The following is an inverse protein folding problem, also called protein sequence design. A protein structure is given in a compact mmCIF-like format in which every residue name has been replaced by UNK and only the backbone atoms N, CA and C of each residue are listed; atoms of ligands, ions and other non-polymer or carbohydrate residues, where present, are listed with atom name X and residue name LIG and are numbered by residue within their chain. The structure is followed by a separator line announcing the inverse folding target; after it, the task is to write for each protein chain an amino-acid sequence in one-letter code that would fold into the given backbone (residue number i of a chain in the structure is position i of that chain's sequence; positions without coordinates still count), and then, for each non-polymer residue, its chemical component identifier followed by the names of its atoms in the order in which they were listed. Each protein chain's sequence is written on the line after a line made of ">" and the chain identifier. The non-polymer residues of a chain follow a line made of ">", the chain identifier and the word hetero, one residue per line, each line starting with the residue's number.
data_IF_703847442141
#
_entry.id   IF_703847442141
#
_cell.length_a   1.000
_cell.length_b   1.000
_cell.length_c   1.000
_cell.angle_alpha   90.00
_cell.angle_beta   90.00
_cell.angle_gamma   90.00
#
_symmetry.space_group_name_H-M   'P 1'
#
loop_
_entity.id
_entity.type
_entity.pdbx_description
1 polymer ?
#
# COMPACT_ATOMS: atom_id res chain seq x y z
N UNK A 1 54.95 24.56 8.71
CA UNK A 1 54.19 24.64 9.53
C UNK A 1 53.00 23.83 8.90
N UNK A 2 52.76 22.76 9.57
CA UNK A 2 51.90 21.35 8.57
C UNK A 2 50.48 21.96 9.38
N UNK A 3 49.77 22.46 8.96
CA UNK A 3 48.21 22.71 9.38
C UNK A 3 47.63 22.05 8.74
N UNK A 4 47.67 20.88 10.12
CA UNK A 4 46.11 19.30 10.21
C UNK A 4 44.70 20.21 10.24
N UNK A 5 43.85 19.91 9.54
CA UNK A 5 42.62 20.11 9.98
C UNK A 5 41.62 18.93 9.46
N UNK A 6 41.42 18.23 10.66
CA UNK A 6 40.45 17.17 10.69
C UNK A 6 38.96 17.05 10.45
N UNK A 7 38.18 16.55 9.76
CA UNK A 7 37.33 16.03 8.95
C UNK A 7 36.16 15.90 9.94
N UNK A 8 34.69 16.19 9.93
CA UNK A 8 33.65 15.83 10.30
C UNK A 8 32.35 16.03 9.40
N UNK A 9 32.15 14.93 8.40
CA UNK A 9 31.39 14.77 7.70
C UNK A 9 29.88 14.42 8.56
N UNK A 10 28.92 14.85 8.67
CA UNK A 10 27.88 14.08 9.33
C UNK A 10 26.94 14.00 8.16
N UNK A 11 26.51 12.71 7.54
CA UNK A 11 25.68 12.58 6.58
C UNK A 11 24.38 12.36 7.78
N UNK A 12 23.29 12.96 7.40
CA UNK A 12 21.66 13.23 7.61
C UNK A 12 21.30 12.31 6.67
N UNK A 13 21.11 10.65 7.00
CA UNK A 13 20.19 9.87 6.38
C UNK A 13 19.08 10.10 6.95
N UNK A 14 18.29 10.90 6.07
CA UNK A 14 17.06 11.11 6.14
C UNK A 14 15.87 10.00 5.86
N UNK A 15 15.35 9.37 6.72
CA UNK A 15 14.26 8.74 6.53
C UNK A 15 12.84 8.87 5.79
N UNK A 16 13.08 8.92 4.49
CA UNK A 16 12.03 8.98 3.79
C UNK A 16 10.67 7.66 4.83
N UNK A 17 10.36 8.36 5.68
CA UNK A 17 8.77 7.96 5.75
C UNK A 17 8.13 7.88 4.67
N UNK A 18 7.16 6.79 4.87
CA UNK A 18 6.90 6.42 3.52
C UNK A 18 5.84 7.88 2.74
N UNK A 19 6.03 7.92 1.30
CA UNK A 19 4.85 9.13 0.56
C UNK A 19 3.31 8.51 0.78
N UNK A 20 2.68 9.60 1.55
CA UNK A 20 1.45 9.36 1.02
C UNK A 20 0.67 10.34 -0.20
N UNK A 21 0.69 9.80 -0.78
CA UNK A 21 0.29 10.90 -2.21
C UNK A 21 -1.07 11.06 -1.80
N UNK A 22 -1.52 12.18 -0.95
CA UNK A 22 -2.27 12.42 -1.08
C UNK A 22 -2.94 13.26 -2.55
N UNK A 23 -3.92 12.40 -3.04
CA UNK A 23 -4.81 13.16 -4.07
C UNK A 23 -6.01 13.78 -3.48
N UNK A 24 -6.24 15.24 -3.90
CA UNK A 24 -7.55 15.75 -3.75
C UNK A 24 -8.83 15.04 -3.05
N UNK A 25 -9.21 13.64 -3.49
CA UNK A 25 -10.43 12.94 -3.42
C UNK A 25 -10.59 11.82 -2.53
N UNK A 26 -9.27 11.28 -2.51
CA UNK A 26 -8.99 10.06 -1.63
C UNK A 26 -7.71 10.27 -0.36
N UNK A 27 -7.56 9.41 0.19
CA UNK A 27 -6.48 8.86 1.10
C UNK A 27 -6.43 7.40 0.65
N UNK A 28 -4.81 6.97 0.58
CA UNK A 28 -4.79 5.66 0.65
C UNK A 28 -3.67 5.32 1.43
N UNK A 29 -3.78 4.16 2.14
CA UNK A 29 -3.01 3.78 3.30
C UNK A 29 -2.65 2.62 3.16
N UNK A 30 -1.74 2.36 3.46
CA UNK A 30 -1.14 0.70 3.31
C UNK A 30 -0.74 0.68 4.92
N UNK A 31 -1.28 -0.74 5.54
CA UNK A 31 -0.80 -1.28 7.08
C UNK A 31 -0.05 -2.02 7.05
N UNK A 32 1.15 -2.51 7.16
CA UNK A 32 1.97 -3.71 7.47
C UNK A 32 2.35 -4.35 8.69
N UNK A 33 1.79 -5.72 9.26
CA UNK A 33 2.45 -5.77 10.58
C UNK A 33 3.85 -6.66 10.28
N UNK A 34 4.22 -6.23 11.29
CA UNK A 34 5.60 -7.27 11.47
C UNK A 34 5.10 -8.98 11.58
N UNK A 35 5.67 -9.35 10.71
CA UNK A 35 5.03 -10.66 10.28
C UNK A 35 6.37 -11.85 11.35
N UNK A 36 6.16 -13.31 11.38
CA UNK A 36 7.06 -14.10 11.63
C UNK A 36 7.49 -14.58 10.13
N UNK A 37 8.48 -15.38 9.96
CA UNK A 37 8.88 -16.46 9.20
C UNK A 37 7.88 -17.60 9.12
N UNK A 38 7.37 -18.22 7.98
CA UNK A 38 6.76 -18.77 7.99
C UNK A 38 5.07 -19.32 9.01
N UNK A 39 5.05 -17.99 8.82
CA UNK A 39 3.35 -17.81 9.60
C UNK A 39 2.84 -16.64 8.81
N UNK A 40 1.43 -17.07 8.55
CA UNK A 40 0.57 -16.20 8.24
C UNK A 40 0.51 -14.97 8.92
N UNK A 41 0.28 -13.37 7.44
CA UNK A 41 0.83 -12.21 8.33
C UNK A 41 -0.39 -11.70 7.09
N UNK A 42 -1.01 -10.51 7.45
CA UNK A 42 -2.17 -9.84 6.90
C UNK A 42 -2.02 -7.99 6.35
N UNK A 43 -1.49 -8.13 5.35
CA UNK A 43 -1.43 -6.20 4.89
C UNK A 43 -2.45 -5.72 4.92
N UNK A 44 -2.84 -5.03 4.89
CA UNK A 44 -4.11 -3.80 4.90
C UNK A 44 -4.24 -2.61 3.91
N UNK A 45 -4.96 -2.64 2.41
CA UNK A 45 -4.99 -1.89 1.80
C UNK A 45 -6.16 -1.07 1.92
N UNK A 46 -6.45 0.73 2.29
CA UNK A 46 -7.70 1.04 2.31
C UNK A 46 -7.64 2.63 1.84
N UNK A 47 -8.66 2.76 0.70
CA UNK A 47 -8.82 4.02 0.41
C UNK A 47 -9.97 4.15 0.92
N UNK A 48 -10.22 5.64 1.48
CA UNK A 48 -10.88 6.49 2.07
C UNK A 48 -11.32 7.49 1.50
N UNK A 49 -12.73 8.06 0.82
CA UNK A 49 -12.99 8.79 0.02
C UNK A 49 -13.01 10.15 1.01
N UNK A 50 -12.90 11.30 0.18
CA UNK A 50 -12.70 12.94 1.08
C UNK A 50 -13.63 14.06 0.24
N UNK A 51 -13.97 15.22 1.29
CA UNK A 51 -15.16 15.85 0.68
C UNK A 51 -15.97 15.16 0.38
N UNK A 52 -16.46 15.74 -0.91
CA UNK A 52 -18.09 15.45 -1.37
C UNK A 52 -17.90 14.30 -2.07
N UNK A 53 -16.67 13.60 -1.97
CA UNK A 53 -16.76 12.42 -3.15
C UNK A 53 -17.17 10.51 -2.18
N UNK A 54 -17.36 9.86 -3.39
CA UNK A 54 -17.43 8.65 -2.61
C UNK A 54 -17.00 7.68 -3.49
N UNK A 55 -16.68 6.43 -3.06
CA UNK A 55 -16.23 5.14 -3.88
C UNK A 55 -16.96 5.03 -4.68
N UNK A 56 -16.80 4.86 -6.30
CA UNK A 56 -18.08 3.80 -7.28
C UNK A 56 -17.89 2.60 -7.18
N UNK A 57 -18.45 2.17 -6.43
CA UNK A 57 -19.61 0.65 -6.52
C UNK A 57 -19.53 0.06 -7.50
N UNK A 58 -19.74 0.72 -8.82
CA UNK A 58 -20.32 0.13 -10.30
C UNK A 58 -19.32 -0.02 -11.36
N UNK A 59 -17.75 1.11 -11.17
CA UNK A 59 -16.42 0.76 -11.53
C UNK A 59 -15.61 -0.16 -10.89
N UNK A 60 -15.16 -1.30 -12.09
CA UNK A 60 -14.48 -2.31 -11.79
C UNK A 60 -12.92 -2.31 -10.64
N UNK A 61 -13.98 -2.67 -9.13
CA UNK A 61 -12.42 -2.53 -8.04
C UNK A 61 -11.73 -3.54 -8.37
N UNK A 62 -10.33 -3.41 -8.50
CA UNK A 62 -8.85 -4.57 -8.34
C UNK A 62 -7.44 -4.50 -7.83
N UNK A 63 -7.60 -5.05 -6.98
CA UNK A 63 -5.90 -5.25 -6.43
C UNK A 63 -5.35 -6.52 -6.65
N UNK A 64 -4.08 -6.38 -7.44
CA UNK A 64 -3.20 -6.88 -8.10
C UNK A 64 -2.20 -6.50 -7.26
N UNK A 65 -1.14 -8.14 -7.07
CA UNK A 65 0.16 -7.73 -5.71
C UNK A 65 0.95 -8.95 -6.69
N UNK A 66 2.57 -8.53 -6.66
CA UNK A 66 3.46 -9.71 -6.82
C UNK A 66 4.36 -9.40 -6.32
N UNK A 67 4.30 -10.39 -5.45
CA UNK A 67 5.03 -10.99 -4.42
C UNK A 67 6.59 -11.05 -4.62
N UNK A 68 7.40 -10.81 -3.89
CA UNK A 68 9.30 -11.42 -4.33
C UNK A 68 9.02 -12.59 -3.78
N UNK A 69 10.62 -13.13 -4.59
CA UNK A 69 10.49 -14.89 -4.14
C UNK A 69 10.20 -14.71 -2.65
N UNK A 70 10.40 -15.95 -2.05
CA UNK A 70 10.09 -16.52 -0.64
C UNK A 70 8.89 -16.01 0.00
N UNK A 71 7.97 -15.10 -0.76
CA UNK A 71 6.70 -14.55 -0.29
C UNK A 71 5.59 -15.95 -1.02
N UNK A 72 5.01 -15.97 -0.64
CA UNK A 72 3.79 -16.53 -0.69
C UNK A 72 2.27 -15.12 -0.31
N UNK A 73 1.44 -15.27 -1.33
CA UNK A 73 0.31 -14.73 -1.30
C UNK A 73 -0.83 -15.33 -1.87
N UNK A 74 -1.43 -15.36 -0.79
CA UNK A 74 -3.26 -16.63 -0.45
C UNK A 74 -4.03 -15.76 -1.77
N UNK A 75 -4.43 -14.83 -2.53
CA UNK A 75 -4.69 -14.55 -3.70
C UNK A 75 -3.65 -12.52 -3.83
N UNK A 76 -3.14 -13.27 -5.31
CA UNK A 76 -2.53 -12.37 -5.88
C UNK A 76 -3.03 -11.19 -6.74
N UNK A 77 -4.62 -11.52 -7.00
CA UNK A 77 -5.38 -10.77 -7.80
C UNK A 77 -7.00 -10.85 -6.90
N UNK A 78 -7.39 -9.80 -6.31
CA UNK A 78 -8.63 -9.25 -5.47
C UNK A 78 -9.54 -8.54 -6.42
N UNK A 79 -10.82 -8.64 -6.74
CA UNK A 79 -11.76 -7.98 -6.75
C UNK A 79 -13.02 -7.48 -5.75
N UNK A 80 -13.82 -6.34 -6.16
CA UNK A 80 -14.82 -5.55 -5.37
C UNK A 80 -15.05 -6.67 -4.40
N UNK A 81 -15.82 -8.31 -4.90
CA UNK A 81 -16.06 -9.44 -4.00
C UNK A 81 -15.10 -9.54 -2.80
N UNK A 82 -14.07 -9.48 -3.11
CA UNK A 82 -12.74 -9.91 -2.04
C UNK A 82 -12.58 -8.71 -1.02
N UNK A 83 -13.05 -7.61 -1.51
CA UNK A 83 -13.14 -6.42 -0.50
C UNK A 83 -13.78 -6.61 1.04
N UNK A 84 -12.94 -6.55 1.94
CA UNK A 84 -12.91 -6.71 3.43
C UNK A 84 -14.39 -5.61 3.65
N UNK A 85 -14.44 -4.38 2.72
CA UNK A 85 -15.10 -3.25 3.48
C UNK A 85 -14.86 -2.52 1.57
N UNK A 86 -16.72 -2.68 1.17
CA UNK A 86 -16.81 -1.88 0.17
C UNK A 86 -17.64 -1.21 0.48
N UNK A 87 -17.46 0.05 0.89
CA UNK A 87 -18.92 1.62 0.98
C UNK A 87 -18.75 3.10 0.37
N UNK A 88 -19.45 3.51 0.69
CA UNK A 88 -19.28 4.89 -0.32
C UNK A 88 -18.07 5.74 0.30
N UNK A 89 -17.62 5.52 1.69
CA UNK A 89 -16.63 6.48 2.12
C UNK A 89 -15.12 5.38 2.43
N UNK A 90 -15.35 4.10 1.81
CA UNK A 90 -14.36 2.76 1.97
C UNK A 90 -14.18 1.90 1.43
N UNK A 91 -12.83 1.55 0.31
CA UNK A 91 -12.49 0.15 0.34
C UNK A 91 -11.61 0.22 0.66
N UNK A 92 -11.93 -1.32 1.39
CA UNK A 92 -9.99 -2.44 2.00
C UNK A 92 -10.04 -3.17 1.52
N UNK A 93 -9.03 -3.95 1.31
CA UNK A 93 -8.09 -5.35 0.88
C UNK A 93 -7.78 -5.54 1.90
N UNK A 94 -7.73 -6.84 2.52
CA UNK A 94 -6.68 -7.58 2.98
C UNK A 94 -5.71 -8.32 2.19
N UNK A 95 -4.54 -8.60 2.66
CA UNK A 95 -3.27 -9.21 1.89
C UNK A 95 -2.78 -10.08 2.33
N UNK A 96 -3.31 -11.17 2.21
CA UNK A 96 -2.82 -12.19 3.58
C UNK A 96 -1.75 -12.99 2.57
N UNK A 97 -0.28 -13.15 3.11
CA UNK A 97 0.39 -13.60 2.77
C UNK A 97 1.45 -14.23 3.79
N UNK A 98 2.55 -14.90 3.64
CA UNK A 98 3.64 -15.88 4.24
C UNK A 98 4.88 -15.41 3.58
N UNK A 99 6.18 -15.82 4.29
CA UNK A 99 7.41 -14.92 4.17
C UNK A 99 7.96 -16.64 4.63
N UNK A 100 8.84 -16.65 3.37
CA UNK A 100 9.57 -18.25 4.06
C UNK A 100 10.83 -18.07 4.99
N UNK A 101 11.53 -16.48 5.12
CA UNK A 101 13.07 -16.43 5.16
C UNK A 101 12.78 -14.75 6.24
N UNK A 102 13.35 -14.47 7.08
CA UNK A 102 13.39 -13.19 8.30
C UNK A 102 14.03 -12.10 6.83
N UNK A 103 13.81 -11.18 7.24
CA UNK A 103 13.98 -9.62 6.63
C UNK A 103 13.19 -8.67 5.90
N UNK A 104 13.32 -7.62 5.61
CA UNK A 104 12.62 -6.67 4.93
C UNK A 104 12.46 -7.52 3.59
N UNK A 105 11.10 -7.62 3.19
CA UNK A 105 10.33 -8.48 1.63
C UNK A 105 9.31 -6.73 1.42
N UNK A 106 9.73 -6.50 0.14
CA UNK A 106 8.72 -5.99 -0.82
C UNK A 106 8.07 -6.09 -1.44
N UNK A 107 6.62 -5.97 -1.21
CA UNK A 107 5.40 -6.34 -2.26
C UNK A 107 5.50 -5.56 -3.06
N UNK A 108 4.86 -5.47 -4.14
CA UNK A 108 4.53 -4.91 -5.51
C UNK A 108 3.27 -4.83 -5.87
N UNK A 109 2.43 -3.88 -6.46
CA UNK A 109 1.26 -4.56 -7.07
C UNK A 109 0.38 -2.87 -7.96
N UNK A 110 -0.91 -3.29 -8.04
CA UNK A 110 -1.25 -1.81 -9.02
C UNK A 110 -2.85 -2.07 -8.02
N UNK A 111 -3.36 -1.30 -7.56
CA UNK A 111 -4.65 -1.14 -7.41
C UNK A 111 -5.28 -0.41 -8.10
N UNK A 112 -6.99 -0.62 -8.43
CA UNK A 112 -7.69 -0.07 -9.73
C UNK A 112 -8.77 0.24 -8.63
N UNK A 113 -9.21 1.09 -9.01
CA UNK A 113 -11.07 2.17 -8.51
C UNK A 113 -11.33 3.18 -8.98
N UNK A 114 -12.64 3.55 -8.66
CA UNK A 114 -12.88 5.07 -9.23
C UNK A 114 -13.90 5.58 -7.80
N UNK A 115 -13.63 7.46 -7.93
CA UNK A 115 -14.14 7.93 -7.07
C UNK A 115 -15.09 8.77 -7.58
N UNK A 116 -16.45 9.03 -7.00
CA UNK A 116 -17.50 10.12 -8.16
C UNK A 116 -18.04 11.44 -7.20
N UNK A 117 -17.69 12.60 -7.67
CA UNK A 117 -18.44 13.64 -6.89
C UNK A 117 -20.16 13.52 -7.31
N UNK A 118 -20.98 13.04 -6.78
CA UNK A 118 -22.64 13.05 -6.87
C UNK A 118 -22.17 11.80 -8.29
N UNK A 119 -23.29 11.46 -8.90
CA UNK A 119 -23.76 10.36 -9.31
C UNK A 119 -23.12 10.19 -11.23
N UNK A 120 -22.79 11.69 -11.41
CA UNK A 120 -21.73 11.51 -12.97
C UNK A 120 -20.09 11.97 -12.88
N UNK A 121 -20.26 12.76 -12.10
CA UNK A 121 -18.66 12.85 -12.23
C UNK A 121 -17.61 12.11 -11.32
N UNK A 122 -16.94 11.47 -12.37
CA UNK A 122 -16.00 10.14 -11.93
C UNK A 122 -15.29 9.85 -12.38
N UNK A 123 -14.10 9.94 -11.33
CA UNK A 123 -12.11 9.74 -11.96
C UNK A 123 -11.93 8.35 -11.60
N UNK A 124 -11.20 7.62 -12.18
CA UNK A 124 -10.67 6.40 -12.84
C UNK A 124 -9.22 6.58 -12.05
N UNK A 125 -8.81 5.90 -11.22
CA UNK A 125 -7.82 5.86 -10.74
C UNK A 125 -6.94 4.57 -10.90
N UNK A 126 -5.68 4.11 -11.01
CA UNK A 126 -4.84 3.35 -11.77
C UNK A 126 -3.50 3.45 -11.04
N UNK A 127 -3.14 3.11 -9.24
CA UNK A 127 -2.11 3.09 -8.33
C UNK A 127 -1.14 2.11 -8.42
N UNK A 128 -0.07 2.72 -8.68
CA UNK A 128 1.00 1.35 -8.49
C UNK A 128 1.37 1.53 -7.19
N UNK A 129 1.66 0.37 -6.24
CA UNK A 129 1.66 0.27 -4.69
C UNK A 129 2.76 -0.64 -4.87
N UNK A 130 3.76 0.04 -3.57
CA UNK A 130 4.73 -1.10 -3.12
C UNK A 130 4.23 -0.80 -1.61
N UNK A 131 4.89 -1.90 -0.26
CA UNK A 131 4.82 -1.67 0.61
C UNK A 131 6.17 -3.25 1.61
N UNK A 132 6.92 -2.64 2.31
CA UNK A 132 7.66 -3.55 2.77
C UNK A 132 7.08 -4.51 4.42
N UNK A 133 7.15 -5.30 4.07
CA UNK A 133 6.66 -6.41 5.22
C UNK A 133 8.25 -6.86 5.84
N UNK A 134 8.39 -6.11 7.45
CA UNK A 134 9.02 -6.32 7.99
C UNK A 134 9.05 -7.58 8.86
N UNK A 135 9.63 -9.36 8.74
CA UNK A 135 9.84 -10.41 8.87
C UNK A 135 10.78 -10.76 9.72
N UNK A 136 10.45 -11.66 10.84
CA UNK A 136 11.22 -11.75 12.21
C UNK A 136 11.35 -13.46 12.10
#
# INVERSE_FOLDING_TARGET
>A
MLKKTVALAALLATSLTGSALAESYYDLAISAPKAKANAESVVTVKVTSKGDTHINKKYPTRLTVNPPEGVSVKKTRQTATDAVKLSDSTLEFQVAFEADEPGTKTIKGELRFATCKGEESCQQYTKRISFDVDVK
#
